data_IF_663515903782
#
_entry.id   IF_663515903782
#
_cell.length_a   1.000
_cell.length_b   1.000
_cell.length_c   1.000
_cell.angle_alpha   90.00
_cell.angle_beta   90.00
_cell.angle_gamma   90.00
#
_symmetry.space_group_name_H-M   'P 1'
#
loop_
_entity.id
_entity.type
_entity.pdbx_description
1 polymer ?
#
# COMPACT_ATOMS: atom_id res chain seq x y z
N UNK A 1 -15.87 25.66 -2.52
CA UNK A 1 -14.75 25.94 -2.93
C UNK A 1 -13.87 25.75 -4.45
N UNK A 2 -13.29 26.64 -4.73
CA UNK A 2 -12.48 25.92 -6.51
C UNK A 2 -12.04 24.85 -5.87
N UNK A 3 -11.88 24.00 -6.76
CA UNK A 3 -10.99 22.81 -6.71
C UNK A 3 -9.47 23.47 -7.93
N UNK A 4 -8.84 24.23 -6.87
CA UNK A 4 -7.30 24.25 -7.31
C UNK A 4 -6.53 23.32 -8.35
N UNK A 5 -7.33 22.80 -9.33
CA UNK A 5 -6.15 21.20 -9.82
C UNK A 5 -5.11 21.86 -10.11
N UNK A 6 -4.30 21.89 -9.00
CA UNK A 6 -2.46 21.55 -9.13
C UNK A 6 -2.35 20.42 -10.50
N UNK A 7 -1.65 21.16 -10.99
CA UNK A 7 -1.26 20.55 -12.58
C UNK A 7 -0.04 19.18 -11.89
N UNK A 8 -0.17 18.38 -11.92
CA UNK A 8 0.51 17.27 -11.01
C UNK A 8 1.79 17.29 -11.75
N UNK A 9 2.33 17.35 -12.75
CA UNK A 9 3.74 17.42 -13.87
C UNK A 9 4.43 18.53 -13.22
N UNK A 10 3.46 19.45 -13.75
CA UNK A 10 4.70 20.70 -13.06
C UNK A 10 4.78 21.39 -11.71
N UNK A 11 3.60 20.59 -11.30
CA UNK A 11 3.74 20.82 -9.26
C UNK A 11 5.18 19.49 -8.76
N UNK A 12 4.85 18.69 -9.74
CA UNK A 12 6.21 17.88 -9.09
C UNK A 12 7.63 18.43 -9.81
N UNK A 13 7.74 19.04 -11.03
CA UNK A 13 8.99 19.76 -11.27
C UNK A 13 9.49 20.78 -10.65
N UNK A 14 8.36 21.73 -10.12
CA UNK A 14 8.78 22.67 -9.15
C UNK A 14 8.98 22.10 -7.24
N UNK A 15 8.77 21.20 -7.41
CA UNK A 15 8.79 20.25 -5.81
C UNK A 15 10.26 19.65 -5.97
N UNK A 16 10.57 18.71 -7.39
CA UNK A 16 12.07 18.37 -7.64
C UNK A 16 13.27 19.38 -7.74
N UNK A 17 12.85 20.33 -8.13
CA UNK A 17 13.75 21.39 -8.14
C UNK A 17 14.24 21.75 -6.99
N UNK A 18 13.39 21.97 -6.08
CA UNK A 18 13.49 22.69 -4.76
C UNK A 18 14.16 21.68 -3.87
N UNK A 19 13.84 20.04 -4.12
CA UNK A 19 14.84 19.63 -3.41
C UNK A 19 16.26 19.40 -4.16
N UNK A 20 16.64 18.85 -4.93
CA UNK A 20 17.59 19.28 -5.87
C UNK A 20 18.50 20.54 -4.95
N UNK A 21 17.87 21.68 -5.15
CA UNK A 21 18.46 22.92 -4.67
C UNK A 21 18.87 22.64 -2.47
N UNK A 22 17.49 22.19 -2.29
CA UNK A 22 18.22 22.07 -0.62
C UNK A 22 19.09 20.86 -0.13
N UNK A 23 18.91 20.05 -1.33
CA UNK A 23 19.81 18.41 -1.10
C UNK A 23 20.94 18.69 -1.44
N UNK A 24 21.41 19.48 -2.51
CA UNK A 24 22.62 19.25 -3.21
C UNK A 24 23.16 18.35 -3.60
N UNK A 25 21.95 17.55 -4.40
CA UNK A 25 21.84 16.12 -4.93
C UNK A 25 21.58 16.40 -6.37
N UNK A 26 22.21 15.19 -7.47
CA UNK A 26 21.62 15.38 -8.88
C UNK A 26 20.14 14.63 -8.91
N UNK A 27 19.52 15.18 -10.61
CA UNK A 27 18.34 14.71 -10.73
C UNK A 27 17.88 13.10 -10.34
N UNK A 28 18.85 12.55 -11.40
CA UNK A 28 19.28 11.48 -11.31
C UNK A 28 19.08 10.50 -10.09
N UNK A 29 19.43 10.65 -9.16
CA UNK A 29 19.42 10.40 -7.60
C UNK A 29 17.98 10.50 -6.82
N UNK A 30 16.89 11.31 -7.98
CA UNK A 30 15.54 11.70 -6.91
C UNK A 30 14.86 10.30 -7.66
N UNK A 31 14.34 9.55 -6.87
CA UNK A 31 13.20 8.54 -6.75
C UNK A 31 12.45 9.35 -6.17
N UNK A 32 10.83 8.31 -6.67
CA UNK A 32 10.00 8.95 -6.07
C UNK A 32 9.63 8.58 -4.37
N UNK A 33 9.90 7.48 -4.29
CA UNK A 33 10.43 7.25 -2.78
C UNK A 33 11.22 8.23 -1.53
N UNK A 34 12.44 8.66 -2.72
CA UNK A 34 13.19 9.87 -2.05
C UNK A 34 12.54 10.99 -2.03
N UNK A 35 11.60 11.75 -2.98
CA UNK A 35 10.68 12.58 -3.00
C UNK A 35 9.96 12.44 -1.57
N UNK A 36 8.76 11.56 -1.67
CA UNK A 36 7.84 11.29 -0.29
C UNK A 36 8.78 11.54 0.90
N UNK A 37 9.99 10.74 1.08
CA UNK A 37 10.58 10.94 2.28
C UNK A 37 10.62 12.53 2.51
N UNK A 38 11.81 12.69 1.61
CA UNK A 38 12.11 14.58 1.99
C UNK A 38 11.01 15.23 2.01
N UNK A 39 9.67 15.01 1.65
CA UNK A 39 8.78 15.80 2.12
C UNK A 39 8.00 15.59 3.48
N UNK A 40 8.53 14.07 3.72
CA UNK A 40 8.03 14.21 5.27
C UNK A 40 8.95 14.70 6.39
N UNK A 41 10.15 15.31 5.59
CA UNK A 41 11.33 15.80 6.72
C UNK A 41 10.45 17.70 7.21
N UNK A 42 11.21 17.72 8.15
CA UNK A 42 10.24 19.30 8.90
C UNK A 42 10.81 19.76 8.68
N UNK A 43 12.65 19.85 7.99
CA UNK A 43 13.31 20.70 7.65
C UNK A 43 13.11 21.15 6.31
N UNK A 44 12.37 20.15 4.93
CA UNK A 44 11.92 20.93 4.58
C UNK A 44 11.06 22.41 4.32
N UNK A 45 11.80 23.35 3.11
CA UNK A 45 11.36 24.32 2.94
C UNK A 45 10.20 24.49 1.83
N UNK A 46 8.81 24.27 2.29
CA UNK A 46 7.63 24.71 1.42
C UNK A 46 7.46 25.59 1.56
N UNK A 47 7.86 26.68 1.69
CA UNK A 47 7.23 28.30 1.45
C UNK A 47 7.79 28.66 -0.46
N UNK A 48 9.33 27.67 -0.36
CA UNK A 48 9.61 28.29 -1.88
C UNK A 48 8.70 27.60 -2.86
N UNK A 49 8.72 26.22 -2.76
CA UNK A 49 7.21 25.69 -3.79
C UNK A 49 5.95 26.08 -3.85
N UNK A 50 5.51 26.58 -2.43
CA UNK A 50 4.33 27.30 -2.62
C UNK A 50 4.02 29.01 -3.23
N UNK A 51 5.02 29.49 -3.04
CA UNK A 51 5.39 30.86 -3.86
C UNK A 51 5.27 30.57 -5.13
N UNK A 52 6.45 29.54 -5.60
CA UNK A 52 6.10 29.51 -7.24
C UNK A 52 5.05 28.84 -7.37
N UNK A 53 4.36 28.40 -6.92
CA UNK A 53 3.59 27.74 -7.22
C UNK A 53 1.85 28.67 -7.22
N UNK A 54 1.99 29.99 -6.63
CA UNK A 54 0.91 30.75 -6.49
C UNK A 54 -0.05 30.45 -5.50
N UNK A 55 0.34 29.05 -4.66
CA UNK A 55 -0.45 28.80 -3.38
C UNK A 55 -0.19 28.81 -2.29
N UNK A 56 -0.69 28.35 -1.07
CA UNK A 56 -0.33 28.06 0.12
C UNK A 56 0.41 27.07 0.44
N UNK A 57 1.46 27.24 1.32
CA UNK A 57 1.79 25.81 2.19
C UNK A 57 1.12 24.85 2.50
N UNK A 58 -0.20 24.80 3.62
CA UNK A 58 -0.84 24.14 3.78
C UNK A 58 -1.38 23.18 2.72
N UNK A 59 -2.02 24.26 1.93
CA UNK A 59 -2.69 23.84 0.27
C UNK A 59 -1.87 23.02 -0.27
N UNK A 60 -0.48 23.15 -0.89
CA UNK A 60 0.42 21.94 -0.79
C UNK A 60 1.17 21.02 -0.40
N UNK A 61 1.17 21.18 0.43
CA UNK A 61 1.29 19.82 2.09
C UNK A 61 -0.09 18.87 1.55
N UNK A 62 -1.19 19.19 1.70
CA UNK A 62 -2.50 18.28 1.54
C UNK A 62 -2.57 17.98 0.22
N UNK A 63 -2.36 18.81 -1.14
CA UNK A 63 -1.90 18.56 -2.43
C UNK A 63 -1.11 16.90 -2.69
N UNK A 64 0.44 16.60 -1.86
CA UNK A 64 1.07 16.13 -1.97
C UNK A 64 0.65 14.68 -1.09
N UNK A 65 0.36 14.70 -0.13
CA UNK A 65 -0.35 13.81 0.71
C UNK A 65 -1.61 12.79 0.37
N UNK A 66 -2.62 13.67 -0.33
CA UNK A 66 -3.57 13.27 -0.91
C UNK A 66 -3.59 12.93 -2.23
N UNK A 67 -2.82 13.42 -2.97
CA UNK A 67 -3.01 13.61 -4.35
C UNK A 67 -1.44 12.50 -4.68
N UNK A 68 -0.15 12.93 -4.76
CA UNK A 68 1.01 12.86 -4.81
C UNK A 68 1.52 11.13 -4.25
N UNK A 69 1.44 11.11 -3.18
CA UNK A 69 1.25 9.94 -2.20
C UNK A 69 0.68 9.15 -2.89
N UNK A 70 -0.78 9.28 -2.99
CA UNK A 70 -1.98 8.51 -4.07
C UNK A 70 -0.95 7.67 -4.88
N UNK A 71 -0.81 8.53 -5.85
CA UNK A 71 -0.36 8.24 -7.36
C UNK A 71 0.84 7.26 -6.92
N UNK A 72 1.64 7.94 -6.14
CA UNK A 72 2.90 6.47 -5.83
C UNK A 72 2.52 5.57 -5.31
N UNK A 73 1.92 5.81 -4.51
CA UNK A 73 1.10 4.54 -3.16
C UNK A 73 0.01 3.89 -4.01
N UNK A 74 -0.15 3.79 -4.99
CA UNK A 74 -1.22 3.72 -5.89
C UNK A 74 -1.40 2.18 -5.83
N UNK A 75 0.08 1.05 -5.89
CA UNK A 75 0.40 0.00 -6.01
C UNK A 75 0.87 -0.63 -4.80
N UNK A 76 0.38 -1.42 -4.16
CA UNK A 76 0.98 -2.64 -3.51
C UNK A 76 2.09 -2.63 -3.53
N UNK A 77 3.82 -2.97 -2.91
CA UNK A 77 4.75 -3.61 -3.65
C UNK A 77 4.64 -5.06 -4.13
N UNK A 78 5.29 -5.69 -5.06
CA UNK A 78 5.00 -7.35 -4.96
C UNK A 78 4.85 -7.91 -3.34
N UNK A 79 5.80 -7.55 -2.56
CA UNK A 79 6.18 -8.03 -1.58
C UNK A 79 5.19 -7.42 -0.31
N UNK A 80 4.72 -6.77 -0.31
CA UNK A 80 3.88 -6.14 0.27
C UNK A 80 2.75 -6.87 0.08
N UNK A 81 2.24 -7.06 -1.25
CA UNK A 81 0.98 -7.92 -1.47
C UNK A 81 0.93 -9.54 -0.93
N UNK A 82 2.30 -9.96 -1.43
CA UNK A 82 2.27 -11.21 -0.51
C UNK A 82 2.18 -11.38 1.20
N UNK A 83 2.55 -10.10 1.81
CA UNK A 83 2.74 -10.23 3.22
C UNK A 83 0.84 -9.95 3.39
N UNK A 84 -0.01 -9.10 3.04
CA UNK A 84 -1.02 -9.17 2.59
C UNK A 84 -1.93 -10.27 2.40
N UNK A 85 -1.69 -11.28 1.21
CA UNK A 85 -1.93 -12.61 1.20
C UNK A 85 -1.88 -13.19 2.72
N UNK A 86 -0.65 -13.31 2.85
CA UNK A 86 -0.33 -13.95 4.03
C UNK A 86 -1.24 -14.09 5.07
N UNK A 87 -1.38 -12.71 5.63
CA UNK A 87 -2.13 -12.06 6.90
C UNK A 87 -3.91 -12.25 6.96
N UNK A 88 -4.33 -12.37 5.27
CA UNK A 88 -5.57 -12.46 4.87
C UNK A 88 -5.93 -14.38 5.01
N UNK A 89 -5.15 -14.72 4.60
CA UNK A 89 -5.08 -16.52 4.65
C UNK A 89 -5.14 -17.01 5.93
N UNK A 90 -4.38 -16.13 6.90
CA UNK A 90 -4.29 -16.57 8.27
C UNK A 90 -5.64 -16.30 9.19
N UNK A 91 -6.26 -14.98 8.93
CA UNK A 91 -7.10 -14.47 9.40
C UNK A 91 -8.30 -15.45 8.75
N UNK A 92 -8.61 -15.64 7.60
CA UNK A 92 -9.68 -16.35 7.52
C UNK A 92 -9.34 -17.94 7.73
N UNK A 93 -8.40 -18.52 7.84
CA UNK A 93 -8.09 -19.91 8.58
C UNK A 93 -8.55 -19.79 10.23
N UNK A 94 -8.09 -18.73 10.81
CA UNK A 94 -8.78 -18.57 12.67
C UNK A 94 -9.98 -18.15 12.54
N UNK A 95 -10.84 -17.73 11.45
CA UNK A 95 -12.44 -17.44 11.77
C UNK A 95 -12.49 -15.98 12.20
N UNK A 96 -11.54 -15.31 11.97
CA UNK A 96 -12.09 -13.62 12.28
C UNK A 96 -12.32 -12.94 10.93
N UNK A 97 -13.37 -11.80 11.57
CA UNK A 97 -14.04 -11.27 10.43
C UNK A 97 -13.46 -10.11 10.10
N UNK A 98 -12.95 -10.91 8.53
CA UNK A 98 -12.53 -9.69 7.60
C UNK A 98 -12.82 -8.11 7.74
N UNK A 99 -14.38 -7.81 8.20
CA UNK A 99 -14.76 -6.54 8.01
C UNK A 99 -14.50 -5.52 8.97
N UNK A 100 -13.50 -6.41 10.08
CA UNK A 100 -13.56 -5.73 11.25
C UNK A 100 -12.43 -4.47 10.62
N UNK A 101 -12.37 -3.58 11.16
CA UNK A 101 -11.60 -2.07 11.73
C UNK A 101 -10.03 -2.01 11.82
N UNK A 102 -10.25 -2.76 12.99
CA UNK A 102 -9.04 -3.11 13.66
C UNK A 102 -8.16 -4.25 13.47
N UNK A 103 -8.82 -5.20 12.77
CA UNK A 103 -7.80 -6.12 12.43
C UNK A 103 -7.59 -5.75 10.84
N UNK A 104 -7.70 -4.80 9.62
CA UNK A 104 -7.48 -3.93 8.50
C UNK A 104 -6.51 -2.99 9.14
N UNK A 105 -6.50 -2.36 9.83
CA UNK A 105 -5.44 -1.26 10.44
C UNK A 105 -4.19 -2.12 11.08
N UNK A 106 -4.48 -3.08 11.71
CA UNK A 106 -3.41 -3.97 12.29
C UNK A 106 -2.72 -4.62 11.25
N UNK A 107 -3.46 -5.52 10.15
CA UNK A 107 -2.68 -5.80 8.69
C UNK A 107 -2.32 -4.57 8.22
N UNK A 108 -2.69 -3.51 8.04
CA UNK A 108 -1.71 -2.08 6.98
C UNK A 108 -0.50 -1.82 7.92
N UNK A 109 -0.21 -1.72 9.14
CA UNK A 109 0.80 -1.79 10.28
C UNK A 109 1.90 -2.23 10.14
N UNK A 110 1.38 -3.79 9.31
CA UNK A 110 3.08 -4.43 8.74
C UNK A 110 3.29 -4.63 7.47
N UNK A 111 2.63 -3.72 6.81
CA UNK A 111 3.67 -3.58 5.42
C UNK A 111 4.48 -2.50 5.44
N UNK A 112 5.54 -2.58 4.54
CA UNK A 112 6.75 -1.78 4.72
C UNK A 112 6.45 -0.32 4.43
N UNK A 113 5.09 -0.17 4.06
CA UNK A 113 5.23 1.51 3.87
C UNK A 113 4.00 1.89 4.58
N UNK A 114 3.72 3.27 5.11
CA UNK A 114 2.52 3.64 5.32
C UNK A 114 1.48 3.95 4.03
N UNK A 115 0.92 3.27 3.34
CA UNK A 115 0.17 3.41 2.49
C UNK A 115 -0.86 4.09 2.57
N UNK A 116 -1.68 4.84 1.99
CA UNK A 116 -2.47 5.71 1.92
C UNK A 116 -3.87 4.29 2.26
N UNK A 117 -4.97 4.95 2.72
CA UNK A 117 -6.14 3.76 3.53
C UNK A 117 -6.68 3.53 1.72
N UNK A 118 -6.93 4.20 0.95
CA UNK A 118 -7.92 3.94 0.01
C UNK A 118 -6.97 2.60 -0.66
N UNK A 119 -5.65 2.62 -0.85
CA UNK A 119 -4.49 1.89 -1.54
C UNK A 119 -4.43 0.18 -0.86
N UNK A 120 -4.72 0.99 0.65
CA UNK A 120 -4.49 -0.43 0.99
C UNK A 120 -6.01 -1.45 1.20
N UNK A 121 -7.10 -0.82 1.21
CA UNK A 121 -8.40 -1.27 1.24
C UNK A 121 -8.47 -1.69 -0.31
N UNK A 122 -8.46 -0.96 -1.59
CA UNK A 122 -8.43 -1.84 -2.41
C UNK A 122 -7.45 -3.07 -2.69
N UNK A 123 -6.53 -2.85 -1.99
CA UNK A 123 -5.34 -4.61 -2.70
C UNK A 123 -6.31 -5.25 -1.57
N UNK A 124 -6.60 -4.86 -0.05
CA UNK A 124 -7.48 -5.58 0.80
C UNK A 124 -8.06 -6.54 0.55
N UNK A 125 -9.57 -5.59 -0.52
CA UNK A 125 -10.20 -6.06 -0.86
C UNK A 125 -9.97 -7.27 -2.14
N UNK A 126 -8.91 -6.87 -3.05
CA UNK A 126 -8.42 -8.26 -3.96
C UNK A 126 -8.18 -9.83 -2.92
N UNK A 127 -6.97 -9.00 -2.12
CA UNK A 127 -6.70 -10.13 -1.76
C UNK A 127 -8.12 -10.85 -0.87
N UNK A 128 -8.87 -10.42 -0.33
CA UNK A 128 -9.81 -11.16 0.64
C UNK A 128 -9.88 -12.03 -0.61
N UNK A 129 -11.22 -11.73 -1.66
CA UNK A 129 -11.40 -12.20 -2.83
C UNK A 129 -10.66 -13.47 -3.21
N UNK A 130 -9.71 -13.06 -3.48
CA UNK A 130 -8.54 -14.23 -4.15
C UNK A 130 -8.47 -14.97 -3.12
N UNK A 131 -8.44 -14.78 -1.71
CA UNK A 131 -8.07 -16.07 -0.49
C UNK A 131 -9.85 -16.72 -0.18
N UNK A 132 -10.58 -15.84 -0.25
CA UNK A 132 -11.84 -17.11 -0.78
C UNK A 132 -12.06 -17.45 -1.82
N UNK A 133 -11.67 -17.25 -2.54
CA UNK A 133 -11.91 -17.88 -3.96
C UNK A 133 -10.77 -19.44 -3.61
N UNK A 134 -9.83 -19.24 -3.20
CA UNK A 134 -8.82 -20.26 -2.91
C UNK A 134 -9.81 -21.24 -1.98
N UNK A 135 -10.27 -20.72 -0.20
CA UNK A 135 -10.87 -21.70 0.18
C UNK A 135 -12.14 -22.20 -0.24
N UNK A 136 -12.93 -21.36 -0.91
CA UNK A 136 -14.31 -21.84 -1.41
C UNK A 136 -13.74 -23.10 -2.44
N UNK A 137 -12.47 -22.88 -3.20
CA UNK A 137 -12.21 -24.01 -4.01
C UNK A 137 -11.90 -25.26 -2.58
N UNK A 138 -10.96 -25.01 -1.92
CA UNK A 138 -10.94 -25.85 -0.70
C UNK A 138 -12.13 -26.43 -0.57
N UNK A 139 -13.23 -25.77 -0.04
CA UNK A 139 -14.56 -26.24 1.00
C UNK A 139 -15.32 -27.28 -0.26
N UNK A 140 -15.22 -26.89 -1.65
CA UNK A 140 -15.35 -28.06 -2.46
C UNK A 140 -15.33 -29.26 -2.98
N UNK A 141 -13.76 -28.91 -2.02
CA UNK A 141 -12.89 -30.43 -2.26
C UNK A 141 -12.57 -30.70 -0.78
N UNK A 142 -13.17 -30.17 -0.15
CA UNK A 142 -14.07 -30.76 1.37
C UNK A 142 -15.15 -31.79 1.43
N UNK A 143 -16.04 -31.92 -0.05
CA UNK A 143 -17.18 -32.41 0.02
C UNK A 143 -16.98 -33.66 -0.44
N UNK A 144 -15.56 -34.00 -0.89
CA UNK A 144 -15.25 -35.53 -1.71
C UNK A 144 -15.24 -36.74 -0.52
N UNK A 145 -16.01 -37.60 -0.74
CA UNK A 145 -15.72 -39.01 0.44
C UNK A 145 -14.59 -39.70 0.37
N UNK A 146 -13.73 -39.59 0.07
CA UNK A 146 -12.51 -39.69 -0.56
C UNK A 146 -11.48 -39.42 0.32
N UNK A 147 -11.47 -37.89 0.72
CA UNK A 147 -10.79 -36.98 1.29
C UNK A 147 -9.33 -37.97 2.32
N UNK A 148 -10.10 -38.92 3.21
CA UNK A 148 -9.33 -39.40 4.45
C UNK A 148 -8.17 -40.43 3.85
N UNK A 149 -8.33 -40.65 2.80
CA UNK A 149 -7.39 -41.35 2.49
C UNK A 149 -5.86 -40.71 1.57
N UNK A 150 -6.67 -39.60 0.75
CA UNK A 150 -5.57 -38.46 0.65
C UNK A 150 -4.84 -38.00 1.50
N UNK A 151 -5.67 -37.67 1.98
CA UNK A 151 -4.52 -37.08 3.24
C UNK A 151 -3.63 -37.26 4.28
N UNK A 152 -3.95 -38.69 4.32
CA UNK A 152 -3.10 -39.39 5.03
C UNK A 152 -1.78 -40.11 4.30
N UNK A 153 -1.84 -40.07 3.13
CA UNK A 153 -0.97 -40.57 2.03
C UNK A 153 -0.22 -39.21 1.90
N UNK A 154 -1.06 -37.69 2.06
CA UNK A 154 -0.08 -36.48 1.89
C UNK A 154 0.73 -36.05 3.10
N UNK A 155 -0.42 -36.03 4.25
CA UNK A 155 0.90 -36.36 5.37
C UNK A 155 2.10 -37.32 5.98
N UNK A 156 1.79 -38.81 5.05
CA UNK A 156 2.61 -39.63 5.21
C UNK A 156 4.19 -39.57 3.79
N UNK A 157 4.13 -38.39 2.82
CA UNK A 157 4.96 -38.07 2.09
C UNK A 157 5.70 -36.77 2.25
N UNK A 158 4.59 -35.79 3.20
CA UNK A 158 5.49 -34.65 3.86
C UNK A 158 6.16 -35.17 5.49
N UNK A 159 6.13 -36.07 5.93
CA UNK A 159 6.69 -36.46 7.19
C UNK A 159 6.14 -35.58 8.40
N UNK A 160 5.14 -35.61 8.37
CA UNK A 160 4.06 -34.87 9.08
C UNK A 160 3.12 -35.87 9.62
N UNK A 161 3.27 -36.58 10.79
CA UNK A 161 3.14 -37.44 12.09
C UNK A 161 1.85 -37.06 12.46
#
# INVERSE_FOLDING_TARGET
>A
MPKSTFDTHYTLKVITMEIKRQMNILEDQITSQFVVATLSNPQFNWDIPAKYLGTQKRSLKRWVSETYQRQINKKLSLEDHEILLKYVRQALHNGYNLCNKDLQLTIKAKLSYDYHWQSFYSAFTNAKRLCISETGQFVQLKKDPNRSSLIKQIASLLGIE
#
